data_IF_871030921121
#
_entry.id   IF_871030921121
#
_cell.length_a   1.000
_cell.length_b   1.000
_cell.length_c   1.000
_cell.angle_alpha   90.00
_cell.angle_beta   90.00
_cell.angle_gamma   90.00
#
_symmetry.space_group_name_H-M   'P 1'
#
loop_
_entity.id
_entity.type
_entity.pdbx_description
1 polymer ?
#
# COMPACT_ATOMS: atom_id res chain seq x y z
N UNK A 1 -29.45 14.89 20.73
CA UNK A 1 -28.08 13.76 20.19
C UNK A 1 -27.09 14.54 19.46
N UNK A 2 -25.83 14.35 20.14
CA UNK A 2 -24.57 15.05 19.38
C UNK A 2 -24.37 14.59 17.90
N UNK A 3 -24.03 14.91 17.03
CA UNK A 3 -23.70 14.84 15.86
C UNK A 3 -22.47 14.24 15.82
N UNK A 4 -22.58 13.29 14.67
CA UNK A 4 -21.22 12.40 14.90
C UNK A 4 -20.39 12.96 14.27
N UNK A 5 -18.92 13.06 14.59
CA UNK A 5 -17.67 13.34 14.19
C UNK A 5 -17.50 12.82 12.88
N UNK A 6 -16.53 14.06 12.36
CA UNK A 6 -16.33 13.46 10.85
C UNK A 6 -14.43 13.83 11.13
N UNK A 7 -13.50 12.42 10.43
CA UNK A 7 -12.39 12.52 10.67
C UNK A 7 -12.14 12.07 9.43
N UNK A 8 -10.83 13.49 8.54
CA UNK A 8 -10.62 12.85 7.37
C UNK A 8 -9.10 12.48 7.54
N UNK A 9 -8.53 11.57 6.46
CA UNK A 9 -6.95 10.41 6.91
C UNK A 9 -7.27 10.28 4.87
N UNK A 10 -5.88 9.66 4.99
CA UNK A 10 -5.75 8.55 4.39
C UNK A 10 -5.73 7.80 4.10
N UNK A 11 -6.13 6.70 3.10
CA UNK A 11 -5.92 5.33 3.67
C UNK A 11 -5.11 4.71 3.46
N UNK A 12 -4.60 3.91 4.99
CA UNK A 12 -3.06 3.03 4.88
C UNK A 12 -2.93 1.62 4.12
N UNK A 13 -3.73 1.46 3.18
CA UNK A 13 -3.99 -0.37 2.86
C UNK A 13 -2.87 -0.35 1.64
N UNK A 14 -2.46 0.54 0.84
CA UNK A 14 -2.14 0.51 -0.82
C UNK A 14 -1.49 1.90 -1.42
N UNK A 15 -1.12 1.95 -2.26
CA UNK A 15 -0.07 3.78 -2.96
C UNK A 15 -1.00 3.83 -3.28
N UNK A 16 -2.60 3.21 -3.49
CA UNK A 16 -3.83 4.58 -4.02
C UNK A 16 -3.98 5.44 -3.72
N UNK A 17 -3.40 5.54 -2.10
CA UNK A 17 -3.91 6.60 -1.02
C UNK A 17 -4.97 7.37 -0.85
N UNK A 18 -5.89 6.49 -1.16
CA UNK A 18 -7.42 7.21 -1.23
C UNK A 18 -7.83 8.33 -0.20
N UNK A 19 -8.37 9.32 -0.40
CA UNK A 19 -8.90 10.17 0.72
C UNK A 19 -10.40 9.50 1.43
N UNK A 20 -10.14 9.40 2.62
CA UNK A 20 -11.38 8.75 3.25
C UNK A 20 -11.97 9.72 4.32
N UNK A 21 -13.28 9.54 4.63
CA UNK A 21 -14.40 10.62 5.23
C UNK A 21 -14.42 9.44 6.65
N UNK A 22 -13.81 9.50 8.11
CA UNK A 22 -14.43 8.29 8.74
C UNK A 22 -15.06 8.92 9.88
N UNK A 23 -16.64 8.64 9.96
CA UNK A 23 -17.53 9.06 10.71
C UNK A 23 -17.17 8.13 11.99
N UNK A 24 -17.46 8.92 13.24
CA UNK A 24 -17.05 8.23 14.80
C UNK A 24 -18.21 8.80 15.59
N UNK A 25 -18.58 8.22 16.75
CA UNK A 25 -18.74 8.82 18.14
C UNK A 25 -17.69 7.98 19.18
N UNK A 26 -17.73 9.24 20.22
CA UNK A 26 -16.47 8.85 21.18
C UNK A 26 -15.76 7.29 20.95
N UNK A 27 -14.94 7.14 19.87
CA UNK A 27 -14.03 6.88 19.43
C UNK A 27 -14.57 5.25 18.65
N UNK A 28 -16.10 5.23 18.79
CA UNK A 28 -16.42 4.23 17.81
C UNK A 28 -16.39 4.40 16.27
N UNK A 29 -16.51 3.66 15.07
CA UNK A 29 -16.19 3.98 14.07
C UNK A 29 -18.04 3.37 13.59
N UNK A 30 -18.60 4.94 12.74
CA UNK A 30 -20.00 4.64 12.46
C UNK A 30 -19.68 4.39 10.85
N UNK A 31 -18.54 4.32 10.11
CA UNK A 31 -18.97 4.50 9.13
C UNK A 31 -17.31 4.75 8.11
N UNK A 32 -16.60 4.54 7.03
CA UNK A 32 -15.76 4.59 6.47
C UNK A 32 -16.31 4.78 4.98
N UNK A 33 -16.27 6.22 4.53
CA UNK A 33 -16.63 6.45 3.24
C UNK A 33 -15.31 7.45 2.46
N UNK A 34 -15.19 7.13 1.15
CA UNK A 34 -14.56 8.04 0.15
C UNK A 34 -14.45 9.53 0.38
N UNK A 35 -13.51 10.19 0.44
CA UNK A 35 -13.63 11.72 0.25
C UNK A 35 -14.27 12.67 -0.79
N UNK A 36 -15.02 13.19 -1.48
CA UNK A 36 -14.75 13.76 -2.69
C UNK A 36 -14.19 14.72 -2.89
N UNK A 37 -13.89 15.22 -2.01
CA UNK A 37 -12.73 16.52 -2.00
C UNK A 37 -11.28 16.28 -2.23
N UNK A 38 -11.03 14.56 -2.33
CA UNK A 38 -10.07 14.24 -2.01
C UNK A 38 -8.73 14.15 -4.15
N UNK A 39 -8.14 15.14 -4.53
CA UNK A 39 -8.07 15.45 -5.59
C UNK A 39 -7.86 14.37 -6.15
N UNK A 40 -7.30 13.31 -5.44
CA UNK A 40 -7.06 12.23 -6.19
C UNK A 40 -7.51 11.33 -6.44
N UNK A 41 -8.06 10.34 -5.52
CA UNK A 41 -9.51 9.17 -5.67
C UNK A 41 -10.71 9.70 -5.53
N UNK A 42 -10.83 11.22 -5.74
CA UNK A 42 -12.49 11.84 -5.55
C UNK A 42 -13.95 11.27 -5.37
N UNK A 43 -13.57 10.91 -3.74
CA UNK A 43 -14.16 9.81 -3.51
C UNK A 43 -14.40 8.31 -3.71
N UNK A 44 -13.40 7.59 -4.42
CA UNK A 44 -13.37 6.45 -5.01
C UNK A 44 -13.03 5.94 -3.75
N UNK A 45 -13.46 4.60 -3.03
CA UNK A 45 -12.93 4.08 -1.96
C UNK A 45 -13.58 2.14 -2.61
N UNK A 46 -12.54 1.40 -2.36
CA UNK A 46 -12.72 -0.30 -2.70
C UNK A 46 -12.72 -0.57 -1.21
N UNK A 47 -13.37 -2.09 -1.13
CA UNK A 47 -13.92 -2.63 -0.39
C UNK A 47 -13.26 -3.02 1.05
N UNK A 48 -11.80 -2.97 0.74
CA UNK A 48 -10.51 -2.89 2.05
C UNK A 48 -10.77 -1.83 2.51
N UNK A 49 -10.70 -0.46 1.96
CA UNK A 49 -10.97 0.41 3.14
C UNK A 49 -12.05 0.45 3.70
N UNK A 50 -12.99 -0.28 3.54
CA UNK A 50 -14.96 -0.02 3.98
C UNK A 50 -14.49 -1.23 5.05
N UNK A 51 -13.81 -2.35 5.04
CA UNK A 51 -13.29 -3.28 6.13
C UNK A 51 -12.43 -2.69 7.12
N UNK A 52 -11.50 -1.61 6.62
CA UNK A 52 -10.90 -0.90 8.30
C UNK A 52 -11.95 -1.11 9.33
N UNK A 53 -12.72 -0.82 9.31
CA UNK A 53 -13.94 -0.31 10.35
C UNK A 53 -14.19 -1.95 10.99
N UNK A 54 -13.99 -3.03 10.32
CA UNK A 54 -14.26 -4.30 11.17
C UNK A 54 -12.76 -4.85 11.73
N UNK A 55 -11.48 -4.32 11.31
CA UNK A 55 -10.35 -4.79 11.22
C UNK A 55 -10.25 -3.58 12.66
N UNK A 56 -10.24 -2.86 13.05
CA UNK A 56 -10.26 -1.77 14.10
C UNK A 56 -11.22 -1.76 15.09
N UNK A 57 -12.43 -2.90 14.95
CA UNK A 57 -13.27 -2.90 16.33
C UNK A 57 -13.17 -4.65 16.71
N UNK A 58 -12.26 -5.40 16.11
CA UNK A 58 -12.03 -6.49 16.08
C UNK A 58 -11.58 -7.40 17.44
N UNK A 59 -12.03 -7.49 18.27
CA UNK A 59 -12.16 -8.60 19.23
C UNK A 59 -10.97 -9.17 19.79
N UNK A 60 -10.41 -9.80 18.52
CA UNK A 60 -9.41 -10.96 18.42
C UNK A 60 -8.23 -9.93 18.31
N UNK A 61 -7.66 -8.39 17.75
CA UNK A 61 -6.71 -7.71 17.40
C UNK A 61 -6.06 -7.71 18.63
N UNK A 62 -4.52 -8.20 18.25
CA UNK A 62 -3.47 -7.89 19.58
C UNK A 62 -3.51 -6.21 19.45
N UNK A 63 -3.79 -5.26 20.55
CA UNK A 63 -3.66 -4.30 21.38
C UNK A 63 -2.16 -3.82 22.25
N UNK A 64 -1.81 -4.62 23.00
CA UNK A 64 -0.66 -5.00 23.55
C UNK A 64 -0.01 -6.08 23.29
N UNK A 65 1.39 -5.67 23.48
CA UNK A 65 2.25 -6.64 23.43
C UNK A 65 2.57 -8.07 24.32
N UNK A 66 2.64 -9.16 23.58
CA UNK A 66 2.60 -10.16 24.21
C UNK A 66 3.80 -11.08 24.19
N UNK A 67 4.07 -11.77 25.72
CA UNK A 67 4.98 -12.43 25.83
C UNK A 67 4.70 -14.15 25.77
N UNK A 68 5.35 -14.87 24.77
CA UNK A 68 5.31 -16.02 25.06
C UNK A 68 5.79 -17.04 25.99
N UNK A 69 5.19 -17.33 26.64
CA UNK A 69 5.83 -18.31 28.34
C UNK A 69 5.70 -19.88 28.14
N UNK A 70 6.51 -20.96 28.74
CA UNK A 70 5.94 -22.19 28.79
C UNK A 70 4.22 -22.63 29.03
N UNK A 71 3.64 -21.79 29.51
CA UNK A 71 2.31 -22.04 30.27
C UNK A 71 1.43 -21.29 29.47
N UNK A 72 1.68 -20.46 28.40
CA UNK A 72 0.78 -19.64 27.47
C UNK A 72 1.55 -18.39 26.87
N UNK A 73 0.23 -17.33 26.74
CA UNK A 73 0.72 -15.87 26.12
C UNK A 73 0.13 -15.21 27.45
N UNK A 74 1.60 -14.09 28.04
CA UNK A 74 1.28 -13.23 29.12
C UNK A 74 1.63 -11.71 28.47
N UNK A 75 0.51 -10.79 28.79
CA UNK A 75 0.52 -9.31 28.56
C UNK A 75 1.37 -8.59 29.11
N UNK A 76 2.17 -8.30 28.96
CA UNK A 76 3.13 -7.28 28.84
C UNK A 76 3.68 -5.98 28.98
N UNK A 77 3.98 -4.88 29.32
CA UNK A 77 4.33 -3.50 29.19
C UNK A 77 5.04 -3.13 27.76
N UNK A 78 4.90 -1.94 27.16
CA UNK A 78 5.72 -1.67 26.26
C UNK A 78 7.55 -1.58 26.85
N UNK A 79 7.47 -1.32 27.43
CA UNK A 79 8.61 -1.05 28.26
C UNK A 79 9.11 -2.25 27.91
N UNK A 80 8.56 -3.46 28.68
CA UNK A 80 9.24 -4.90 28.67
C UNK A 80 9.44 -5.21 27.28
N UNK A 81 8.43 -5.16 26.62
CA UNK A 81 8.69 -5.75 25.44
C UNK A 81 9.83 -5.45 24.81
N UNK A 82 10.13 -3.93 24.62
CA UNK A 82 11.53 -3.40 23.51
C UNK A 82 12.70 -3.57 24.46
N UNK A 83 12.77 -4.01 25.95
CA UNK A 83 13.96 -4.65 26.59
C UNK A 83 13.90 -5.70 26.09
N UNK A 84 13.20 -6.72 26.42
CA UNK A 84 13.07 -7.98 25.90
C UNK A 84 13.43 -8.19 24.40
N UNK A 85 12.97 -7.45 23.13
CA UNK A 85 13.16 -7.40 21.74
C UNK A 85 14.93 -6.81 21.68
N UNK A 86 15.10 -6.20 22.26
CA UNK A 86 16.14 -5.28 22.06
C UNK A 86 17.59 -6.58 22.76
N UNK A 87 16.83 -6.87 23.93
CA UNK A 87 17.83 -8.05 24.46
C UNK A 87 18.30 -9.25 23.69
N UNK A 88 17.63 -9.84 22.87
CA UNK A 88 17.64 -11.28 22.18
C UNK A 88 18.29 -10.55 20.76
N UNK A 89 17.81 -9.57 20.26
CA UNK A 89 18.82 -9.16 19.38
C UNK A 89 19.96 -8.69 19.69
N UNK A 90 20.70 -8.61 20.77
CA UNK A 90 21.98 -8.09 20.89
C UNK A 90 22.62 -9.61 21.36
N UNK A 91 21.91 -10.18 21.82
CA UNK A 91 22.21 -11.25 21.77
C UNK A 91 22.71 -12.48 21.12
N UNK A 92 22.17 -12.50 20.35
CA UNK A 92 21.30 -13.25 18.47
C UNK A 92 23.47 -12.38 18.16
N UNK A 93 22.97 -11.31 17.97
CA UNK A 93 24.38 -10.05 16.94
C UNK A 93 25.64 -10.45 17.95
N UNK A 94 25.82 -10.67 19.21
CA UNK A 94 26.70 -10.39 20.19
C UNK A 94 26.88 -12.41 19.75
N UNK A 95 26.79 -13.05 19.58
CA UNK A 95 27.01 -14.30 19.48
C UNK A 95 27.48 -15.44 17.87
N UNK A 96 26.51 -14.63 17.20
CA UNK A 96 26.26 -14.87 15.78
C UNK A 96 27.22 -13.98 14.66
N UNK A 97 26.89 -12.48 14.75
CA UNK A 97 27.52 -11.63 14.15
C UNK A 97 26.11 -10.89 13.92
N UNK A 98 26.27 -9.67 12.97
CA UNK A 98 25.09 -9.04 12.95
C UNK A 98 24.38 -9.46 11.57
N UNK A 99 24.77 -10.16 10.96
CA UNK A 99 24.20 -10.85 9.88
C UNK A 99 23.22 -12.23 9.84
N UNK A 100 23.13 -12.28 11.26
CA UNK A 100 22.43 -13.21 12.28
C UNK A 100 21.07 -12.77 12.26
N UNK A 101 20.81 -11.50 12.13
CA UNK A 101 19.64 -10.82 12.00
C UNK A 101 18.98 -10.18 10.53
N UNK A 102 17.34 -10.79 9.89
CA UNK A 102 17.38 -10.87 8.85
C UNK A 102 16.17 -9.75 9.39
N UNK A 103 16.07 -8.39 8.41
CA UNK A 103 14.21 -7.87 8.29
C UNK A 103 13.70 -8.05 7.05
N UNK A 104 12.34 -7.90 6.98
CA UNK A 104 11.76 -8.29 6.10
C UNK A 104 10.54 -6.72 6.22
N UNK A 105 10.65 -6.23 5.18
CA UNK A 105 9.79 -4.87 5.02
C UNK A 105 8.38 -5.49 4.29
N UNK A 106 7.52 -5.46 4.98
CA UNK A 106 6.17 -5.01 4.24
C UNK A 106 5.66 -4.16 3.81
N UNK A 107 4.10 -3.98 2.91
CA UNK A 107 3.88 -3.09 2.30
C UNK A 107 3.37 -2.00 3.60
N UNK A 108 2.60 -2.33 4.49
CA UNK A 108 2.09 -1.17 6.07
C UNK A 108 2.95 -0.78 6.45
N UNK A 109 4.38 -0.94 6.30
CA UNK A 109 5.63 -0.38 6.42
C UNK A 109 5.55 1.07 6.24
N UNK A 110 5.79 1.12 4.27
CA UNK A 110 5.81 2.19 3.86
C UNK A 110 4.37 3.08 3.81
N UNK A 111 3.09 2.57 4.08
CA UNK A 111 1.93 3.68 4.55
C UNK A 111 1.71 3.58 5.87
N UNK A 112 2.80 4.02 7.05
CA UNK A 112 2.45 4.24 8.39
C UNK A 112 3.98 5.61 8.76
N UNK A 113 3.68 6.42 9.03
CA UNK A 113 4.25 7.71 9.37
C UNK A 113 5.46 7.32 10.37
N UNK A 114 4.49 6.34 11.44
CA UNK A 114 5.49 6.57 12.46
C UNK A 114 6.58 5.53 11.58
N UNK A 115 6.68 4.02 11.07
CA UNK A 115 7.16 2.90 10.71
C UNK A 115 8.47 3.40 9.81
N UNK A 116 7.77 4.19 8.78
CA UNK A 116 8.69 5.25 7.98
C UNK A 116 10.11 6.18 9.12
N UNK A 117 9.45 6.77 9.66
CA UNK A 117 10.36 7.65 10.51
C UNK A 117 11.59 6.93 10.65
N UNK A 118 11.33 5.61 11.38
CA UNK A 118 12.15 5.19 12.94
C UNK A 118 12.67 4.13 11.68
N UNK A 119 12.20 3.51 10.79
CA UNK A 119 12.46 2.53 9.74
C UNK A 119 14.61 2.36 9.73
N UNK A 120 15.03 3.78 9.09
CA UNK A 120 16.43 3.90 8.95
C UNK A 120 16.81 3.92 10.22
N UNK A 121 16.74 4.58 11.11
CA UNK A 121 17.72 4.43 12.03
C UNK A 121 17.42 3.14 13.01
N UNK A 122 16.65 2.40 13.13
CA UNK A 122 15.94 1.33 13.36
C UNK A 122 17.09 0.04 12.77
N UNK A 123 17.47 0.59 11.11
CA UNK A 123 17.98 -0.49 10.16
C UNK A 123 19.53 -0.12 10.45
N UNK A 124 20.14 0.69 10.99
CA UNK A 124 21.09 1.61 10.96
C UNK A 124 21.71 0.88 12.23
N UNK A 125 20.70 0.77 13.31
CA UNK A 125 21.34 0.33 14.76
C UNK A 125 21.51 -1.25 14.72
N UNK A 126 20.98 -1.64 14.27
CA UNK A 126 21.02 -3.23 13.44
C UNK A 126 22.13 -3.73 13.18
N UNK A 127 22.50 -2.84 11.72
CA UNK A 127 24.16 -3.38 11.24
C UNK A 127 24.22 -4.23 9.94
N UNK A 128 22.77 -5.22 9.73
CA UNK A 128 22.72 -6.17 9.22
C UNK A 128 22.46 -5.70 7.54
N UNK A 129 23.57 -6.73 6.72
CA UNK A 129 23.16 -6.82 5.76
C UNK A 129 21.78 -7.69 4.70
N UNK A 130 21.21 -8.25 5.78
CA UNK A 130 19.85 -8.98 5.57
C UNK A 130 18.93 -8.41 5.54
N UNK A 131 18.52 -7.22 4.53
CA UNK A 131 17.29 -6.72 4.24
C UNK A 131 16.34 -7.05 3.38
N UNK A 132 15.24 -7.37 3.28
CA UNK A 132 14.55 -7.90 2.69
C UNK A 132 12.90 -6.74 2.20
N UNK A 133 12.79 -7.09 0.88
CA UNK A 133 11.14 -6.46 0.43
C UNK A 133 10.70 -7.67 -0.44
N UNK A 134 8.94 -6.77 -0.97
CA UNK A 134 8.83 -6.88 -2.08
C UNK A 134 9.06 -6.82 -3.29
N UNK A 135 9.72 -5.26 -3.12
CA UNK A 135 10.39 -4.47 -4.15
C UNK A 135 11.15 -4.92 -5.34
N UNK A 136 12.06 -5.65 -4.52
CA UNK A 136 12.81 -6.62 -5.58
C UNK A 136 11.64 -7.39 -6.84
N UNK A 137 11.20 -7.40 -6.92
CA UNK A 137 10.32 -8.48 -7.66
C UNK A 137 9.23 -7.97 -7.99
N UNK A 138 8.74 -6.95 -7.61
CA UNK A 138 7.12 -6.24 -8.01
C UNK A 138 7.44 -4.78 -8.28
N UNK A 139 7.84 -3.94 -7.95
CA UNK A 139 8.45 -2.44 -8.03
C UNK A 139 9.93 -1.79 -8.69
N UNK A 140 10.94 -3.30 -8.92
CA UNK A 140 12.04 -2.69 -8.91
C UNK A 140 12.58 -2.03 -10.27
N UNK A 141 12.17 -2.83 -11.41
CA UNK A 141 12.01 -2.16 -12.98
C UNK A 141 11.05 -0.82 -13.43
N UNK A 142 9.60 -0.03 -12.45
CA UNK A 142 9.72 1.10 -12.81
C UNK A 142 10.52 2.01 -11.78
N UNK A 143 11.41 1.49 -10.86
CA UNK A 143 11.79 2.42 -9.86
C UNK A 143 13.22 2.57 -10.31
N UNK A 144 13.57 1.33 -11.35
CA UNK A 144 14.85 1.73 -11.99
C UNK A 144 14.77 2.61 -13.34
N UNK A 145 13.18 2.33 -13.82
CA UNK A 145 13.34 3.26 -14.84
C UNK A 145 13.22 4.82 -14.38
N UNK A 146 12.70 5.21 -13.53
CA UNK A 146 12.45 6.37 -13.02
C UNK A 146 13.64 6.95 -12.51
N UNK A 147 14.93 6.32 -11.46
CA UNK A 147 16.19 6.88 -11.68
C UNK A 147 17.06 7.24 -13.17
N UNK A 148 16.74 6.30 -13.83
CA UNK A 148 17.18 6.15 -15.29
C UNK A 148 16.54 7.58 -15.80
N UNK A 149 15.18 8.09 -15.84
CA UNK A 149 14.69 8.93 -16.41
C UNK A 149 14.94 10.27 -15.79
N UNK A 150 14.38 9.85 -14.25
CA UNK A 150 14.28 11.90 -13.54
C UNK A 150 15.19 11.71 -12.70
N UNK A 151 16.28 10.78 -12.57
CA UNK A 151 17.13 10.78 -11.54
C UNK A 151 16.94 10.18 -10.01
N UNK A 152 15.31 10.20 -9.92
CA UNK A 152 15.41 9.49 -8.80
C UNK A 152 13.97 8.80 -8.79
N UNK A 153 14.40 7.14 -8.04
CA UNK A 153 13.33 6.07 -8.02
C UNK A 153 12.62 6.03 -7.70
N UNK A 154 12.00 7.14 -6.65
CA UNK A 154 10.34 6.93 -6.51
C UNK A 154 9.51 8.52 -6.93
N UNK A 155 10.31 8.99 -8.01
CA UNK A 155 9.83 9.65 -9.01
C UNK A 155 8.67 9.04 -10.36
N UNK A 156 7.73 8.44 -9.42
CA UNK A 156 7.33 7.35 -10.07
C UNK A 156 5.90 8.30 -10.85
N UNK A 157 5.50 8.06 -12.12
CA UNK A 157 4.74 8.59 -13.35
C UNK A 157 3.47 8.64 -12.71
N UNK A 158 2.22 9.48 -12.22
CA UNK A 158 1.54 9.32 -12.43
C UNK A 158 -0.03 9.38 -13.64
N UNK A 159 -0.56 8.69 -14.05
CA UNK A 159 -1.19 8.60 -14.73
C UNK A 159 -2.20 9.61 -15.37
N UNK A 160 -2.19 10.90 -16.47
CA UNK A 160 -3.35 12.15 -16.47
C UNK A 160 -4.78 11.28 -17.47
N UNK A 161 -5.07 10.24 -16.61
CA UNK A 161 -6.40 10.10 -17.05
C UNK A 161 -7.82 10.61 -17.56
N UNK A 162 -8.07 11.78 -16.81
CA UNK A 162 -8.72 12.59 -16.65
C UNK A 162 -8.89 13.58 -18.14
N UNK A 163 -7.16 13.87 -18.53
CA UNK A 163 -6.88 14.55 -19.88
C UNK A 163 -6.82 13.95 -20.68
N UNK A 164 -5.91 12.63 -20.74
CA UNK A 164 -5.81 12.44 -22.17
C UNK A 164 -6.72 11.57 -23.30
N UNK A 165 -6.88 11.71 -24.13
CA UNK A 165 -7.49 11.28 -25.22
C UNK A 165 -7.09 9.49 -25.60
N UNK A 166 -5.71 9.11 -25.64
CA UNK A 166 -5.60 8.01 -25.35
C UNK A 166 -4.99 7.36 -24.07
N UNK A 167 -5.09 6.20 -23.73
CA UNK A 167 -4.41 5.51 -22.56
C UNK A 167 -3.99 4.46 -23.15
N UNK A 168 -2.67 3.75 -23.47
CA UNK A 168 -1.54 2.45 -23.90
C UNK A 168 -1.48 1.86 -22.59
N UNK A 169 -1.99 0.59 -22.10
CA UNK A 169 -1.61 -0.27 -20.61
C UNK A 169 -0.49 -1.69 -21.54
N UNK A 170 0.20 -1.59 -20.94
CA UNK A 170 1.25 -2.53 -20.77
C UNK A 170 1.35 -3.56 -20.13
N UNK A 171 0.82 -4.84 -19.88
CA UNK A 171 0.99 -5.57 -18.96
C UNK A 171 0.85 -5.22 -17.52
N UNK A 172 -0.36 -4.24 -17.45
CA UNK A 172 -0.94 -4.02 -16.34
C UNK A 172 -2.69 -3.85 -16.23
N UNK A 173 -2.80 -4.18 -14.79
CA UNK A 173 -4.48 -4.67 -14.65
C UNK A 173 -4.94 -3.63 -13.64
N UNK A 174 -4.76 -2.38 -13.97
CA UNK A 174 -5.33 -1.23 -12.72
C UNK A 174 -6.99 -1.45 -12.20
N UNK A 175 -7.92 -2.22 -13.17
CA UNK A 175 -9.20 -2.41 -12.62
C UNK A 175 -8.97 -3.46 -11.54
N UNK A 176 -7.98 -3.92 -11.32
CA UNK A 176 -7.69 -4.54 -9.76
C UNK A 176 -6.88 -4.44 -9.08
N UNK A 177 -5.81 -3.48 -9.23
CA UNK A 177 -4.35 -2.91 -8.48
C UNK A 177 -4.25 -1.26 -8.12
N UNK A 178 -5.79 -0.73 -8.71
CA UNK A 178 -5.75 0.57 -8.68
C UNK A 178 -4.44 1.36 -9.44
N UNK A 179 -4.08 0.48 -10.39
CA UNK A 179 -2.31 1.00 -10.66
C UNK A 179 -1.28 0.71 -9.74
N UNK A 180 -1.45 0.28 -9.04
CA UNK A 180 -0.33 0.55 -8.01
C UNK A 180 0.62 1.99 -7.80
N UNK A 181 2.32 1.65 -7.60
CA UNK A 181 2.65 2.81 -7.97
C UNK A 181 2.34 3.86 -8.78
N UNK A 182 1.71 3.37 -9.74
CA UNK A 182 1.00 4.66 -10.59
C UNK A 182 0.14 5.10 -10.13
N UNK A 183 -0.30 4.97 -9.38
CA UNK A 183 -1.87 4.88 -8.85
C UNK A 183 -3.01 5.55 -9.75
N UNK A 184 -3.60 5.05 -10.02
CA UNK A 184 -5.39 5.19 -10.67
C UNK A 184 -6.45 4.95 -9.64
N UNK A 185 -6.65 5.73 -8.81
CA UNK A 185 -8.06 5.08 -7.99
C UNK A 185 -9.09 5.76 -8.88
N UNK A 186 -10.27 5.14 -8.61
CA UNK A 186 -11.35 4.91 -9.66
C UNK A 186 -10.76 4.73 -11.10
N UNK A 187 -10.04 3.68 -11.26
CA UNK A 187 -9.84 3.59 -12.64
C UNK A 187 -11.43 3.75 -13.69
N UNK A 188 -12.14 2.48 -13.09
CA UNK A 188 -13.00 2.42 -14.61
C UNK A 188 -13.69 3.41 -14.67
N UNK A 189 -14.13 4.25 -13.53
CA UNK A 189 -15.03 5.62 -13.58
C UNK A 189 -14.50 6.60 -14.96
N UNK A 190 -12.61 6.83 -14.32
CA UNK A 190 -12.29 7.11 -14.98
C UNK A 190 -11.73 7.09 -16.71
N UNK A 191 -11.78 5.54 -17.24
CA UNK A 191 -11.89 5.23 -18.49
C UNK A 191 -12.91 5.32 -19.10
N UNK A 192 -14.07 5.12 -18.18
CA UNK A 192 -15.67 5.42 -18.91
C UNK A 192 -15.43 7.11 -19.56
N UNK A 193 -15.61 7.95 -18.57
CA UNK A 193 -15.32 9.00 -19.18
C UNK A 193 -13.98 9.67 -19.83
N UNK A 194 -13.56 8.88 -20.03
CA UNK A 194 -12.25 9.34 -21.34
C UNK A 194 -13.04 8.65 -22.55
N UNK A 195 -13.68 7.21 -22.68
CA UNK A 195 -14.37 6.96 -23.81
C UNK A 195 -15.48 7.46 -24.23
N UNK A 196 -16.51 8.11 -22.96
CA UNK A 196 -17.58 9.33 -23.50
C UNK A 196 -16.81 10.61 -24.04
N UNK A 197 -15.81 10.78 -23.79
CA UNK A 197 -15.46 12.22 -24.63
C UNK A 197 -14.53 11.96 -25.72
N UNK A 198 -14.57 10.41 -26.55
CA UNK A 198 -14.21 9.95 -27.75
C UNK A 198 -12.60 9.49 -27.79
N UNK A 199 -12.17 9.24 -26.09
CA UNK A 199 -10.55 9.04 -25.82
C UNK A 199 -10.99 6.96 -26.39
N UNK A 200 -9.66 6.72 -25.80
CA UNK A 200 -9.32 5.18 -25.98
C UNK A 200 -8.66 4.66 -25.47
N UNK A 201 -8.87 3.23 -24.57
CA UNK A 201 -7.97 2.70 -23.83
C UNK A 201 -7.36 1.32 -24.56
N UNK A 202 -6.39 1.12 -24.81
CA UNK A 202 -5.54 0.19 -25.50
C UNK A 202 -4.68 -0.70 -24.73
N UNK A 203 -4.94 -2.34 -24.59
CA UNK A 203 -4.11 -3.18 -23.62
C UNK A 203 -3.84 -3.91 -24.58
N UNK A 204 -2.15 -4.13 -24.26
CA UNK A 204 -1.47 -4.96 -24.29
C UNK A 204 -1.06 -5.85 -23.33
N UNK A 205 -1.69 -7.02 -23.59
CA UNK A 205 -1.07 -8.10 -22.12
C UNK A 205 -1.61 -9.55 -22.87
N UNK A 206 -0.16 -10.47 -22.63
CA UNK A 206 -0.89 -12.28 -22.79
C UNK A 206 -2.10 -12.62 -22.25
N UNK A 207 -2.99 -11.90 -20.96
CA UNK A 207 -4.03 -12.42 -20.63
C UNK A 207 -5.32 -11.33 -20.35
N UNK A 208 -6.23 -11.79 -21.05
CA UNK A 208 -7.51 -11.06 -20.87
C UNK A 208 -7.93 -10.58 -19.26
N UNK A 209 -7.28 -9.22 -18.68
CA UNK A 209 -7.25 -9.39 -17.40
C UNK A 209 -8.96 -8.35 -17.76
N UNK A 210 -9.11 -7.97 -16.35
CA UNK A 210 -10.10 -7.06 -16.13
C UNK A 210 -9.89 -5.64 -16.85
N UNK A 211 -8.85 -5.28 -17.12
CA UNK A 211 -8.65 -4.00 -18.03
C UNK A 211 -8.90 -4.43 -19.01
N UNK A 212 -8.22 -5.29 -19.63
CA UNK A 212 -8.56 -5.53 -21.18
C UNK A 212 -10.02 -5.75 -21.39
N UNK A 213 -11.02 -6.33 -20.20
CA UNK A 213 -12.43 -6.48 -20.54
C UNK A 213 -13.05 -5.03 -21.10
N UNK A 214 -12.74 -4.07 -20.18
CA UNK A 214 -13.11 -2.75 -20.65
C UNK A 214 -12.48 -1.83 -21.89
N UNK A 215 -11.17 -2.73 -22.31
CA UNK A 215 -10.19 -1.71 -23.32
C UNK A 215 -11.21 -1.58 -24.40
N UNK A 216 -11.05 -0.69 -25.57
CA UNK A 216 -11.76 -0.54 -27.08
C UNK A 216 -10.52 -1.27 -27.99
N UNK A 217 -9.16 -1.89 -27.56
CA UNK A 217 -8.20 -2.72 -27.95
C UNK A 217 -7.86 -3.50 -26.99
N UNK A 218 -7.31 -4.77 -27.00
CA UNK A 218 -6.94 -5.99 -26.79
C UNK A 218 -5.85 -6.50 -27.75
N UNK A 219 -4.78 -6.57 -27.60
CA UNK A 219 -3.41 -7.25 -28.57
C UNK A 219 -3.13 -8.03 -27.39
N UNK A 220 -3.25 -9.14 -27.95
CA UNK A 220 -2.53 -10.36 -26.82
C UNK A 220 -0.67 -10.47 -27.61
N UNK A 221 0.14 -10.16 -26.67
CA UNK A 221 1.60 -10.55 -26.39
C UNK A 221 1.83 -11.70 -26.27
N UNK A 222 2.91 -12.34 -26.78
CA UNK A 222 3.94 -13.70 -26.30
C UNK A 222 4.45 -12.93 -24.53
N UNK A 223 4.49 -13.96 -23.80
CA UNK A 223 5.42 -13.62 -22.65
C UNK A 223 7.03 -13.50 -23.13
N UNK A 224 7.16 -12.42 -22.65
CA UNK A 224 8.49 -12.18 -22.53
C UNK A 224 9.41 -11.66 -23.87
N UNK A 225 8.43 -11.10 -24.38
CA UNK A 225 8.45 -10.80 -25.97
C UNK A 225 8.14 -8.69 -25.97
N UNK A 226 8.34 -8.19 -24.77
CA UNK A 226 7.42 -6.57 -24.72
C UNK A 226 8.99 -5.87 -24.38
#
# INVERSE_FOLDING_TARGET
MPQPQKHLRTCNLCEAMCGIEISHDRGQILAIKGDPRDPLSKGHICPKAVALQDLHEDPDRLKYPMLKTPDGWEQISWENAFNEVASRLRNTQAKHGNNAVGLYLGNPTIHNMGSMLTLMPFLSALGTANRFSATSVDQLAPMLVAMKMFGNQLLLPVPDIDRTDMMVCLGANPMASNGSLMTAPGFKERIRALQERGGKLIVIDPRRTETAAIADQHHFIRPGTD
#
